data_IF_323985351839
#
_entry.id   IF_323985351839
#
_cell.length_a   1.000
_cell.length_b   1.000
_cell.length_c   1.000
_cell.angle_alpha   90.00
_cell.angle_beta   90.00
_cell.angle_gamma   90.00
#
_symmetry.space_group_name_H-M   'P 1'
#
loop_
_entity.id
_entity.type
_entity.pdbx_description
1 polymer ?
#
# COMPACT_ATOMS: atom_id res chain seq x y z
N UNK A 1 -7.92 -7.59 -23.26
CA UNK A 1 -7.33 -8.21 -22.55
C UNK A 1 -7.43 -6.83 -21.10
N UNK A 2 -7.33 -7.59 -19.87
CA UNK A 2 -7.46 -6.75 -18.99
C UNK A 2 -6.17 -6.27 -18.58
N UNK A 3 -6.16 -4.53 -18.63
CA UNK A 3 -4.99 -4.15 -18.09
C UNK A 3 -4.44 -4.29 -16.54
N UNK A 4 -3.76 -4.12 -16.05
CA UNK A 4 -3.36 -4.94 -14.46
C UNK A 4 -3.35 -3.35 -14.26
N UNK A 5 -4.48 -3.03 -13.48
CA UNK A 5 -4.41 -1.69 -12.70
C UNK A 5 -3.13 -1.66 -12.26
N UNK A 6 -2.12 -0.26 -11.95
CA UNK A 6 -1.21 -0.07 -11.25
C UNK A 6 -1.38 0.97 -10.23
N UNK A 7 -0.52 0.92 -9.21
CA UNK A 7 -0.05 1.45 -8.16
C UNK A 7 1.48 1.84 -7.75
N UNK A 8 1.75 3.21 -7.67
CA UNK A 8 3.20 3.60 -7.05
C UNK A 8 3.33 3.85 -5.77
N UNK A 9 3.96 3.56 -4.97
CA UNK A 9 4.40 3.71 -3.81
C UNK A 9 5.78 3.97 -3.25
N UNK A 10 6.04 5.42 -2.65
CA UNK A 10 7.12 5.81 -2.46
C UNK A 10 7.72 5.80 -1.23
N UNK A 11 8.60 6.11 -0.56
CA UNK A 11 8.92 6.31 0.93
C UNK A 11 9.62 7.42 1.34
N UNK A 12 9.31 8.34 2.58
CA UNK A 12 10.26 9.31 2.75
C UNK A 12 9.98 9.64 3.70
N UNK A 13 11.36 9.51 4.73
CA UNK A 13 11.25 9.37 6.05
C UNK A 13 9.92 8.68 6.74
N UNK A 14 10.50 6.95 6.72
CA UNK A 14 9.27 6.37 7.53
C UNK A 14 7.74 6.64 6.84
N UNK A 15 7.04 7.72 5.83
CA UNK A 15 6.38 7.86 5.19
C UNK A 15 6.01 7.56 3.67
N UNK A 16 4.53 6.31 3.63
CA UNK A 16 4.74 6.13 2.57
C UNK A 16 3.39 6.16 1.47
N UNK A 17 4.07 6.97 0.60
CA UNK A 17 3.07 8.23 -0.20
C UNK A 17 2.82 7.18 -1.19
N UNK A 18 1.37 6.49 -1.87
CA UNK A 18 0.94 5.47 -2.57
C UNK A 18 -0.02 6.34 -3.52
N UNK A 19 0.01 6.21 -4.71
CA UNK A 19 -0.80 6.78 -5.50
C UNK A 19 -1.43 5.38 -6.21
N UNK A 20 -2.54 6.03 -6.66
CA UNK A 20 -3.74 5.01 -7.29
C UNK A 20 -3.79 6.16 -9.07
N UNK A 21 -3.75 5.06 -9.95
CA UNK A 21 -4.05 5.46 -11.43
C UNK A 21 -5.48 6.18 -11.90
N UNK A 22 -6.30 5.52 -10.43
CA UNK A 22 -7.54 5.42 -10.49
C UNK A 22 -8.18 5.88 -9.46
N UNK A 23 -9.41 6.17 -9.74
CA UNK A 23 -9.95 6.25 -7.89
C UNK A 23 -10.19 5.02 -7.20
N UNK A 24 -9.77 4.65 -6.14
CA UNK A 24 -10.29 3.68 -5.33
C UNK A 24 -11.67 3.89 -5.11
N UNK A 25 -12.83 2.57 -5.29
CA UNK A 25 -14.12 3.19 -4.35
C UNK A 25 -13.95 2.53 -3.43
N UNK A 26 -13.73 1.13 -2.47
CA UNK A 26 -13.21 0.85 -1.71
C UNK A 26 -11.78 -0.09 -1.81
N UNK A 27 -10.68 0.23 -0.74
CA UNK A 27 -9.78 -0.62 -1.22
C UNK A 27 -9.03 -0.85 0.53
N UNK A 28 -8.35 -2.33 0.51
CA UNK A 28 -7.95 -1.67 2.19
C UNK A 28 -5.95 -2.50 1.63
N UNK A 29 -5.14 -1.47 2.33
CA UNK A 29 -3.76 -1.40 2.86
C UNK A 29 -2.83 -2.52 3.73
N UNK A 30 -2.55 -3.68 4.09
CA UNK A 30 -2.45 -4.50 4.73
C UNK A 30 -0.47 -4.21 4.27
N UNK A 31 0.01 -4.12 5.19
CA UNK A 31 1.77 -3.68 5.74
C UNK A 31 2.20 -5.12 6.83
N UNK A 32 3.17 -5.79 6.47
CA UNK A 32 3.42 -6.68 6.65
C UNK A 32 4.85 -6.72 6.96
N UNK A 33 5.80 -7.06 7.73
CA UNK A 33 7.10 -7.47 7.83
C UNK A 33 7.36 -8.61 6.89
N UNK A 34 9.11 -9.10 6.82
CA UNK A 34 9.48 -10.42 5.82
C UNK A 34 8.62 -11.30 6.27
N UNK A 35 8.58 -11.71 8.01
CA UNK A 35 7.98 -12.78 8.66
C UNK A 35 6.34 -12.88 8.21
N UNK A 36 5.55 -11.88 7.42
CA UNK A 36 4.35 -12.26 7.08
C UNK A 36 3.72 -11.64 8.53
N UNK A 37 4.07 -11.26 8.84
CA UNK A 37 3.55 -10.57 10.44
C UNK A 37 3.31 -9.32 10.00
N UNK A 38 1.60 -9.04 9.89
CA UNK A 38 0.63 -8.04 9.90
C UNK A 38 1.10 -7.15 11.23
N UNK A 39 1.16 -5.95 10.56
CA UNK A 39 1.99 -4.56 11.46
C UNK A 39 0.66 -3.28 11.45
N UNK A 40 0.38 -3.55 10.17
CA UNK A 40 -0.93 -2.44 10.11
C UNK A 40 -1.84 -2.82 8.86
N UNK A 41 -3.05 -2.25 8.92
CA UNK A 41 -4.45 -2.43 7.81
C UNK A 41 -5.08 -1.24 7.74
N UNK A 42 -5.40 -0.72 6.70
CA UNK A 42 -5.97 0.54 6.45
C UNK A 42 -6.97 -0.06 5.24
N UNK A 43 -8.32 0.61 5.46
CA UNK A 43 -9.32 0.36 4.95
C UNK A 43 -9.85 1.89 4.43
N UNK A 44 -9.84 2.51 3.17
CA UNK A 44 -10.45 3.59 2.64
C UNK A 44 -11.15 3.37 1.52
N UNK A 45 -11.87 4.59 1.14
CA UNK A 45 -12.74 4.94 0.29
C UNK A 45 -12.67 5.95 -1.10
N UNK A 46 -13.10 6.14 -1.97
CA UNK A 46 -13.16 7.16 -2.59
C UNK A 46 -11.52 8.12 -2.72
N UNK A 47 -10.40 7.00 -3.03
CA UNK A 47 -9.18 8.02 -2.78
C UNK A 47 -8.31 7.89 -4.29
N UNK A 48 -7.74 9.05 -4.59
CA UNK A 48 -6.74 8.52 -5.73
C UNK A 48 -5.08 8.66 -4.78
N UNK A 49 -4.90 8.88 -3.53
CA UNK A 49 -3.72 8.65 -2.98
C UNK A 49 -3.85 8.47 -1.49
N UNK A 50 -2.92 7.91 -0.56
CA UNK A 50 -3.11 7.66 0.50
C UNK A 50 -1.40 7.63 1.40
N UNK A 51 -1.80 8.27 2.22
CA UNK A 51 -0.28 8.86 3.38
C UNK A 51 -0.44 7.82 4.58
N UNK A 52 0.45 6.95 4.47
CA UNK A 52 0.47 6.56 5.84
C UNK A 52 2.10 6.45 6.55
N UNK A 53 1.94 7.59 7.86
CA UNK A 53 3.41 7.22 8.62
C UNK A 53 3.43 6.32 9.31
N UNK A 54 4.29 5.23 9.29
CA UNK A 54 4.49 4.09 9.89
C UNK A 54 5.76 4.36 10.96
N UNK A 55 5.14 4.17 12.08
CA UNK A 55 6.39 4.24 13.30
C UNK A 55 7.11 2.92 13.69
N UNK A 56 7.57 2.53 13.02
CA UNK A 56 8.24 1.25 12.79
C UNK A 56 9.67 1.21 12.89
N UNK A 57 10.32 0.17 13.21
CA UNK A 57 12.24 -0.01 12.91
C UNK A 57 12.39 0.46 11.46
N UNK A 58 13.69 0.36 11.29
CA UNK A 58 14.07 0.47 9.87
C UNK A 58 13.74 -0.94 9.20
N UNK A 59 13.80 -1.25 8.10
CA UNK A 59 13.52 -2.79 7.80
C UNK A 59 12.75 -3.11 6.33
N UNK A 60 12.72 -4.26 5.57
CA UNK A 60 11.73 -4.42 4.69
C UNK A 60 10.36 -4.80 4.94
N UNK A 61 9.59 -4.30 4.49
CA UNK A 61 8.45 -4.75 4.98
C UNK A 61 7.25 -4.98 3.27
N UNK A 62 6.27 -5.52 3.56
CA UNK A 62 5.52 -5.63 2.51
C UNK A 62 4.14 -5.03 2.38
N UNK A 63 4.03 -4.54 1.19
CA UNK A 63 2.37 -3.73 1.32
C UNK A 63 1.67 -4.42 0.19
N UNK A 64 0.83 -5.21 0.57
CA UNK A 64 -0.38 -5.64 -0.28
C UNK A 64 -1.64 -4.65 -0.28
N UNK A 65 -2.14 -4.00 -1.72
CA UNK A 65 -3.14 -3.04 -1.56
C UNK A 65 -4.36 -4.08 -2.28
N UNK A 66 -5.56 -4.27 -1.30
CA UNK A 66 -6.75 -5.13 -2.19
C UNK A 66 -7.75 -3.76 -2.25
N UNK A 67 -8.43 -4.18 -3.88
CA UNK A 67 -9.77 -3.40 -4.26
C UNK A 67 -10.59 -4.16 -5.36
N UNK A 68 -11.90 -3.84 -5.96
CA UNK A 68 -12.34 -4.40 -6.98
C UNK A 68 -11.39 -4.34 -7.93
N UNK A 69 -10.58 -3.51 -8.27
CA UNK A 69 -9.75 -3.10 -9.38
C UNK A 69 -8.18 -3.39 -8.87
N UNK A 70 -7.73 -3.73 -8.11
CA UNK A 70 -6.11 -3.67 -7.60
C UNK A 70 -6.14 -5.50 -6.57
N UNK A 71 -5.08 -6.17 -7.03
CA UNK A 71 -4.65 -6.40 -6.02
C UNK A 71 -3.40 -7.05 -6.10
N UNK A 72 -2.77 -6.36 -5.70
CA UNK A 72 -0.70 -5.98 -6.10
C UNK A 72 -0.42 -6.04 -4.92
N UNK A 73 1.19 -6.43 -4.80
CA UNK A 73 1.98 -6.87 -3.61
C UNK A 73 3.20 -5.77 -3.90
N UNK A 74 3.84 -4.51 -3.08
CA UNK A 74 5.03 -4.09 -3.42
C UNK A 74 5.63 -4.25 -1.92
N UNK A 75 6.81 -4.51 -2.35
CA UNK A 75 7.94 -4.52 -1.07
C UNK A 75 8.83 -3.50 -1.53
N UNK A 76 8.96 -2.76 -0.21
CA UNK A 76 9.70 -1.52 0.36
C UNK A 76 10.37 -1.48 1.34
N UNK A 77 11.73 -1.23 1.49
CA UNK A 77 12.75 -0.70 2.43
C UNK A 77 12.27 0.71 2.78
N UNK A 78 12.51 0.72 4.46
CA UNK A 78 12.54 2.15 5.46
C UNK A 78 13.91 1.83 5.78
#
# INVERSE_FOLDING_TARGET
MKTKKTFLVVVIDKTLYIHFEECQKKASITISNTDGKKIHEYDFQNSFHEIIKLDHPRGKYRIKIESEQINGIKTIQI
#
